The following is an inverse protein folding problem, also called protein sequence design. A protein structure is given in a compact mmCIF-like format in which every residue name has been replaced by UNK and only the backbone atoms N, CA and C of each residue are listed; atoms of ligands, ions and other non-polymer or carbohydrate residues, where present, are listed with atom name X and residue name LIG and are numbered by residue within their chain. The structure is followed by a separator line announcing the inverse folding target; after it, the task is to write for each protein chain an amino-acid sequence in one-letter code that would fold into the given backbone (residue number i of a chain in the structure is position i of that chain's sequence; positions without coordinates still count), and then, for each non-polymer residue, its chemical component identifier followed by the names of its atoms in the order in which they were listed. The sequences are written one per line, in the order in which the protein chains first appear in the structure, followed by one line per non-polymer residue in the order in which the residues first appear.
data_IF_556054117787
#
_entry.id   IF_556054117787
#
_cell.length_a   1.000
_cell.length_b   1.000
_cell.length_c   1.000
_cell.angle_alpha   90.00
_cell.angle_beta   90.00
_cell.angle_gamma   90.00
#
_symmetry.space_group_name_H-M   'P 1'
#
loop_
_entity.id
_entity.type
_entity.pdbx_description
1 polymer ?
#
# COMPACT_ATOMS: atom_id res chain seq x y z
N UNK A 1 2.76 -10.07 -9.15
CA UNK A 1 3.80 -10.87 -8.55
C UNK A 1 3.49 -12.23 -9.86
N UNK A 2 2.53 -12.72 -10.08
CA UNK A 2 2.56 -14.00 -11.21
C UNK A 2 2.80 -13.97 -12.68
N UNK A 3 2.16 -12.75 -12.98
CA UNK A 3 3.15 -11.92 -14.48
C UNK A 3 4.34 -12.54 -14.50
N UNK A 4 5.42 -11.28 -13.75
CA UNK A 4 6.39 -10.95 -13.13
C UNK A 4 7.45 -12.71 -13.31
N UNK A 5 6.27 -13.49 -12.56
CA UNK A 5 7.55 -14.89 -12.52
C UNK A 5 7.15 -15.69 -13.99
N UNK A 6 6.21 -15.51 -14.25
CA UNK A 6 6.23 -15.84 -16.04
C UNK A 6 7.52 -15.48 -16.35
N UNK A 7 7.87 -14.44 -16.34
CA UNK A 7 8.54 -13.34 -17.38
C UNK A 7 9.55 -13.76 -17.17
N UNK A 8 10.07 -14.75 -15.98
CA UNK A 8 11.46 -14.87 -15.90
C UNK A 8 12.35 -14.06 -15.01
N UNK A 9 11.48 -13.36 -13.64
CA UNK A 9 11.81 -12.11 -12.78
C UNK A 9 11.45 -13.06 -11.32
N UNK A 10 12.18 -12.59 -10.78
CA UNK A 10 12.68 -13.27 -9.41
C UNK A 10 12.17 -12.15 -8.43
N UNK A 11 10.65 -12.37 -7.85
CA UNK A 11 9.69 -11.54 -7.17
C UNK A 11 9.89 -11.67 -5.73
N UNK A 12 9.99 -11.14 -4.45
CA UNK A 12 10.39 -10.92 -3.71
C UNK A 12 9.01 -10.27 -2.71
N UNK A 13 8.77 -10.74 -1.44
CA UNK A 13 7.15 -10.38 -0.95
C UNK A 13 7.68 -10.12 0.38
N UNK A 14 8.20 -8.84 0.37
CA UNK A 14 8.35 -8.09 1.67
C UNK A 14 7.30 -8.05 2.86
N UNK A 15 7.80 -8.46 4.03
CA UNK A 15 6.82 -8.75 5.07
C UNK A 15 6.11 -7.17 5.81
N UNK A 16 5.35 -6.75 5.89
CA UNK A 16 5.04 -5.91 6.88
C UNK A 16 5.69 -4.31 6.14
N UNK A 17 5.27 -4.61 4.96
CA UNK A 17 5.90 -3.18 4.14
C UNK A 17 7.92 -2.57 4.40
N UNK A 18 7.18 -1.44 5.09
CA UNK A 18 8.57 -0.73 5.20
C UNK A 18 9.12 -1.14 6.71
N UNK A 19 8.38 -1.91 7.36
CA UNK A 19 8.59 -1.90 8.94
C UNK A 19 10.48 -2.36 8.66
N UNK A 20 10.38 -3.72 8.45
CA UNK A 20 11.87 -4.36 7.97
C UNK A 20 12.72 -3.58 7.80
N UNK A 21 12.53 -3.01 6.54
CA UNK A 21 13.37 -2.15 5.86
C UNK A 21 13.68 -0.69 6.47
N UNK A 22 13.00 -0.22 7.43
CA UNK A 22 13.53 1.28 7.71
C UNK A 22 14.23 0.83 8.78
N UNK A 23 14.30 -0.34 9.60
CA UNK A 23 15.34 -1.13 10.56
C UNK A 23 16.62 -1.41 10.30
N UNK A 24 16.63 -1.66 8.96
CA UNK A 24 18.02 -2.30 8.68
C UNK A 24 18.93 -1.71 8.84
N UNK A 25 20.26 -2.70 9.10
CA UNK A 25 21.71 -2.49 9.58
C UNK A 25 22.34 -3.48 8.96
N UNK A 26 23.36 -3.95 8.44
CA UNK A 26 24.11 -5.01 8.08
C UNK A 26 24.70 -5.74 8.60
N UNK A 27 25.29 -4.70 9.98
CA UNK A 27 25.47 -5.71 10.85
C UNK A 27 24.60 -6.51 12.07
N UNK A 28 23.65 -5.46 12.67
CA UNK A 28 22.71 -5.49 13.65
C UNK A 28 21.89 -6.36 13.23
N UNK A 29 21.32 -5.81 12.36
CA UNK A 29 19.72 -6.41 11.69
C UNK A 29 19.73 -6.54 10.19
N UNK A 30 20.44 -7.75 9.74
CA UNK A 30 20.33 -7.62 8.48
C UNK A 30 19.38 -8.35 7.65
N UNK A 31 18.69 -7.96 6.62
CA UNK A 31 16.97 -8.88 6.12
C UNK A 31 17.09 -10.65 6.14
N UNK A 32 16.19 -10.83 6.99
CA UNK A 32 16.39 -12.30 7.39
C UNK A 32 15.20 -12.81 6.19
N UNK A 33 15.46 -14.34 5.39
CA UNK A 33 14.51 -14.55 4.55
C UNK A 33 13.52 -15.69 5.48
N UNK A 34 12.53 -15.29 5.42
CA UNK A 34 11.18 -15.91 6.05
C UNK A 34 10.66 -14.80 7.53
N UNK A 35 11.30 -14.28 7.70
CA UNK A 35 10.83 -13.02 8.53
C UNK A 35 10.57 -11.60 8.13
N UNK A 36 11.46 -11.11 7.14
CA UNK A 36 11.84 -9.78 6.91
C UNK A 36 11.13 -9.97 5.23
N UNK A 37 11.53 -11.25 4.79
CA UNK A 37 10.46 -11.54 3.25
C UNK A 37 11.07 -12.49 3.08
N UNK A 38 10.24 -12.96 1.88
CA UNK A 38 9.84 -14.49 0.90
C UNK A 38 10.35 -14.39 -0.58
N UNK A 39 11.02 -15.06 -1.33
CA UNK A 39 11.17 -15.63 -2.10
C UNK A 39 9.87 -15.82 -2.69
N UNK A 40 9.22 -15.01 -3.80
CA UNK A 40 7.44 -16.09 -3.95
C UNK A 40 7.72 -16.77 -4.84
N UNK A 41 7.15 -17.76 -4.57
CA UNK A 41 6.99 -18.88 -6.01
C UNK A 41 5.70 -19.01 -6.37
N UNK A 42 5.30 -19.94 -7.31
CA UNK A 42 4.02 -20.14 -8.53
C UNK A 42 3.29 -20.87 -7.42
N UNK A 43 3.62 -21.45 -6.88
CA UNK A 43 3.11 -22.77 -5.88
C UNK A 43 1.85 -21.50 -4.84
N UNK A 44 2.93 -20.72 -4.36
CA UNK A 44 2.00 -19.59 -2.86
C UNK A 44 1.21 -18.85 -3.71
N UNK A 45 1.69 -18.45 -4.93
CA UNK A 45 0.35 -17.70 -5.76
C UNK A 45 -0.53 -18.39 -6.23
N UNK A 46 -0.63 -19.71 -5.96
CA UNK A 46 -2.14 -20.43 -6.56
C UNK A 46 -2.79 -19.81 -4.95
N UNK A 47 -4.27 -19.53 -5.47
CA UNK A 47 -5.40 -19.47 -4.44
C UNK A 47 -5.50 -18.00 -3.85
N UNK A 48 -4.14 -17.25 -4.07
CA UNK A 48 -4.31 -15.83 -3.44
C UNK A 48 -5.30 -15.20 -3.94
N UNK A 49 -5.45 -15.41 -5.07
CA UNK A 49 -6.57 -14.34 -6.00
C UNK A 49 -7.86 -14.78 -5.26
N UNK A 50 -8.45 -15.63 -4.61
CA UNK A 50 -9.47 -16.05 -4.00
C UNK A 50 -9.68 -15.70 -2.68
N UNK A 51 -8.51 -15.57 -2.26
CA UNK A 51 -8.06 -15.57 -0.69
C UNK A 51 -8.62 -14.19 -0.07
N UNK A 52 -8.68 -13.94 1.16
CA UNK A 52 -9.13 -12.74 2.01
C UNK A 52 -8.09 -12.35 2.85
N UNK A 53 -7.44 -11.09 2.86
CA UNK A 53 -6.43 -10.90 3.86
C UNK A 53 -5.06 -10.35 2.63
N UNK A 54 -4.43 -10.30 3.36
CA UNK A 54 -2.83 -9.94 3.21
C UNK A 54 -1.91 -10.85 3.79
N UNK A 55 -1.36 -11.85 2.08
CA UNK A 55 0.11 -12.74 2.65
C UNK A 55 1.00 -12.34 3.33
N UNK A 56 1.69 -10.83 2.73
CA UNK A 56 2.71 -10.23 3.22
C UNK A 56 2.54 -9.23 4.54
N UNK A 57 1.36 -9.31 5.42
CA UNK A 57 1.14 -8.28 6.38
C UNK A 57 1.19 -6.97 5.78
N UNK A 58 0.57 -6.29 7.06
CA UNK A 58 1.00 -4.55 6.51
C UNK A 58 1.32 -3.58 7.53
N UNK A 59 1.70 -2.65 7.82
CA UNK A 59 2.33 -1.84 9.05
C UNK A 59 1.97 -0.39 8.67
N UNK A 60 2.27 0.67 9.52
CA UNK A 60 1.93 1.92 9.21
C UNK A 60 3.38 2.90 9.43
N UNK A 61 4.26 1.85 9.09
CA UNK A 61 5.61 2.21 8.88
C UNK A 61 5.79 3.74 7.32
N UNK A 62 6.51 4.35 7.98
CA UNK A 62 6.60 5.74 7.05
C UNK A 62 8.00 6.31 7.13
N UNK A 63 9.11 5.32 6.34
CA UNK A 63 10.30 6.13 5.94
C UNK A 63 10.53 7.41 5.89
N UNK A 64 9.56 7.64 4.76
CA UNK A 64 9.05 9.31 4.21
C UNK A 64 9.06 10.01 5.40
N UNK A 65 8.27 9.99 6.52
CA UNK A 65 7.64 10.82 7.31
C UNK A 65 8.55 12.23 7.98
N UNK A 66 9.70 11.86 7.56
CA UNK A 66 10.86 13.05 8.39
C UNK A 66 11.09 14.13 7.11
N UNK A 67 10.44 13.77 5.79
CA UNK A 67 10.87 14.46 4.13
C UNK A 67 9.87 15.22 3.87
N UNK A 68 9.74 16.77 4.48
CA UNK A 68 8.97 17.33 4.70
C UNK A 68 8.88 18.53 3.54
N UNK A 69 10.53 18.76 3.54
CA UNK A 69 11.20 19.81 2.34
C UNK A 69 12.47 19.02 1.38
N UNK A 70 13.03 19.77 0.89
CA UNK A 70 13.70 18.85 -0.34
C UNK A 70 15.34 19.11 0.27
N UNK A 71 15.60 19.89 1.15
CA UNK A 71 16.40 20.01 2.08
C UNK A 71 16.87 18.71 3.21
N UNK A 72 15.56 18.10 3.31
CA UNK A 72 15.94 17.05 4.47
C UNK A 72 16.80 15.79 3.72
N UNK A 73 16.56 16.02 2.07
CA UNK A 73 17.10 14.37 2.16
C UNK A 73 18.71 14.47 1.73
N UNK A 74 19.13 15.82 2.90
CA UNK A 74 20.71 15.76 2.58
C UNK A 74 21.06 16.07 3.84
N UNK A 75 20.19 15.92 5.06
CA UNK A 75 20.34 16.08 6.56
C UNK A 75 19.96 14.49 6.89
N UNK A 76 21.47 13.99 7.42
CA UNK A 76 21.31 12.38 7.90
C UNK A 76 20.12 12.13 9.23
N UNK A 77 19.96 12.72 9.84
CA UNK A 77 18.93 12.41 11.06
C UNK A 77 17.46 12.39 10.15
N UNK A 78 17.43 13.19 9.65
CA UNK A 78 16.13 13.19 8.83
C UNK A 78 15.69 12.05 7.80
N UNK A 79 16.81 11.53 6.62
CA UNK A 79 17.10 11.08 5.98
C UNK A 79 17.16 9.41 6.25
N UNK A 80 17.73 9.12 7.96
CA UNK A 80 17.91 8.20 8.50
C UNK A 80 17.03 6.79 8.20
N UNK A 81 15.77 6.70 8.33
CA UNK A 81 14.64 5.81 7.77
C UNK A 81 15.02 5.08 6.09
N UNK A 82 15.04 6.68 5.41
CA UNK A 82 15.44 6.20 4.21
C UNK A 82 16.32 5.64 3.22
N UNK A 83 17.26 6.52 4.04
CA UNK A 83 18.78 5.69 3.68
C UNK A 83 18.88 3.79 4.16
N UNK A 84 18.15 3.78 5.34
CA UNK A 84 18.10 2.47 5.87
C UNK A 84 17.33 1.70 4.75
N UNK A 85 16.54 1.75 4.51
CA UNK A 85 15.40 1.47 3.67
C UNK A 85 15.87 1.21 1.86
N UNK A 86 16.77 1.62 1.26
CA UNK A 86 17.29 2.22 0.51
C UNK A 86 18.57 1.00 0.34
N UNK A 87 18.95 0.82 1.66
CA UNK A 87 20.44 0.15 1.38
C UNK A 87 19.51 -1.45 1.93
N UNK A 88 18.63 -1.44 2.62
CA UNK A 88 18.23 -2.71 2.49
C UNK A 88 17.74 -3.48 1.58
N UNK A 89 17.37 -2.88 0.42
CA UNK A 89 16.65 -3.04 -0.64
C UNK A 89 17.68 -3.12 -1.54
N UNK A 90 19.21 -2.42 -1.89
CA UNK A 90 20.25 -2.63 -2.10
C UNK A 90 20.77 -4.00 -1.88
N UNK A 91 21.15 -4.29 -0.40
CA UNK A 91 21.44 -5.68 0.00
C UNK A 91 20.45 -6.88 -0.04
N UNK A 92 19.30 -7.16 -0.89
CA UNK A 92 18.33 -7.38 -1.60
C UNK A 92 18.85 -7.73 -2.45
N UNK A 93 19.80 -6.76 -3.55
CA UNK A 93 19.41 -7.04 -5.07
C UNK A 93 18.04 -6.52 -6.05
N UNK A 94 17.50 -5.79 -5.15
CA UNK A 94 16.03 -5.42 -5.39
C UNK A 94 16.59 -4.32 -6.87
N UNK A 95 15.92 -4.63 -8.04
CA UNK A 95 16.38 -3.50 -9.16
C UNK A 95 14.98 -2.99 -9.28
N UNK A 96 13.61 -3.41 -8.90
CA UNK A 96 12.47 -2.58 -8.97
C UNK A 96 11.74 -3.15 -7.72
N UNK A 97 10.93 -2.06 -6.84
CA UNK A 97 9.93 -1.63 -6.08
C UNK A 97 8.47 -1.51 -6.22
N UNK A 98 7.49 -2.66 -6.11
CA UNK A 98 5.60 -2.25 -6.22
C UNK A 98 5.81 -2.15 -4.74
N UNK A 99 5.29 -0.41 -4.62
CA UNK A 99 4.97 -0.30 -3.51
C UNK A 99 3.36 0.06 -3.34
N UNK A 100 2.77 -0.87 -2.38
CA UNK A 100 1.43 -0.77 -2.91
C UNK A 100 0.87 -0.57 -1.20
N UNK A 101 -0.11 1.00 -1.28
CA UNK A 101 -0.45 1.56 -0.09
C UNK A 101 -1.52 2.80 -0.47
N UNK A 102 -2.00 3.35 0.80
CA UNK A 102 -2.83 4.76 0.74
C UNK A 102 -1.49 6.32 0.44
N UNK A 103 -1.55 6.96 0.94
CA UNK A 103 -0.80 8.32 1.46
C UNK A 103 0.84 7.87 1.91
N UNK A 104 0.61 7.51 2.94
CA UNK A 104 1.83 7.51 3.59
C UNK A 104 2.72 6.72 3.25
N UNK A 105 2.48 5.62 2.32
CA UNK A 105 3.08 4.66 1.61
C UNK A 105 3.77 5.36 0.22
N UNK A 106 2.68 6.35 -0.70
CA UNK A 106 3.13 7.28 -1.86
C UNK A 106 3.95 8.22 -1.66
N UNK A 107 4.07 8.92 -0.40
CA UNK A 107 5.02 9.78 0.41
C UNK A 107 6.20 8.54 0.60
N UNK A 108 6.37 7.68 0.73
CA UNK A 108 7.69 7.31 1.38
C UNK A 108 8.46 6.43 -0.12
N UNK A 109 7.36 5.90 -0.87
CA UNK A 109 7.48 5.93 -2.13
C UNK A 109 8.23 6.92 -3.09
N UNK A 110 7.81 7.92 -2.88
CA UNK A 110 7.98 9.23 -3.81
C UNK A 110 9.77 9.63 -3.18
N UNK A 111 9.70 9.69 -2.05
CA UNK A 111 10.56 10.23 -1.14
C UNK A 111 12.00 9.13 -1.28
N UNK A 112 11.54 7.99 -1.23
CA UNK A 112 12.91 7.13 -1.69
C UNK A 112 13.55 6.95 -3.47
N UNK A 113 12.65 7.20 -4.23
CA UNK A 113 12.44 7.66 -5.71
C UNK A 113 13.45 8.90 -5.73
N UNK A 114 13.23 10.40 -5.01
CA UNK A 114 14.01 11.32 -4.70
C UNK A 114 15.41 11.03 -4.23
N UNK A 115 15.22 10.85 -2.79
CA UNK A 115 16.13 10.15 -2.32
C UNK A 115 17.65 9.86 -3.21
N UNK A 116 17.29 8.92 -3.89
CA UNK A 116 18.45 7.90 -5.09
C UNK A 116 18.76 9.12 -5.68
N UNK A 117 18.25 10.35 -6.22
CA UNK A 117 18.65 11.14 -7.35
C UNK A 117 19.96 12.14 -6.68
N UNK A 118 19.98 11.91 -5.07
CA UNK A 118 21.28 12.76 -4.64
C UNK A 118 22.39 11.62 -4.17
N UNK A 119 22.07 10.44 -4.37
CA UNK A 119 23.29 9.18 -3.77
C UNK A 119 24.47 9.40 -5.25
N UNK A 120 25.73 8.69 -4.95
CA UNK A 120 26.63 9.44 -6.00
C UNK A 120 25.78 8.20 -7.20
N UNK A 121 26.74 8.69 -8.67
CA UNK A 121 26.16 7.74 -9.97
C UNK A 121 26.40 6.22 -9.73
N UNK A 122 27.53 6.01 -9.07
CA UNK A 122 27.67 4.23 -8.73
C UNK A 122 26.86 3.75 -7.72
N UNK A 123 25.68 4.08 -7.03
CA UNK A 123 24.68 3.47 -5.90
C UNK A 123 23.89 2.91 -6.87
N UNK A 124 23.75 1.96 -6.23
CA UNK A 124 22.40 1.04 -6.73
C UNK A 124 21.36 1.82 -7.02
N UNK A 125 20.35 1.80 -7.89
CA UNK A 125 19.24 2.03 -8.42
C UNK A 125 17.84 1.38 -8.06
N UNK A 126 17.00 1.46 -7.48
CA UNK A 126 15.79 0.76 -7.58
C UNK A 126 14.56 1.02 -7.87
N UNK A 127 14.46 0.95 -9.02
CA UNK A 127 13.09 1.81 -9.95
C UNK A 127 11.83 1.26 -9.06
N UNK A 128 10.86 2.28 -8.28
CA UNK A 128 10.17 2.47 -7.81
C UNK A 128 8.50 2.65 -8.49
N UNK A 129 7.29 2.39 -8.34
CA UNK A 129 6.89 1.95 -8.71
C UNK A 129 5.16 2.02 -7.60
N UNK A 130 4.16 3.40 -7.53
CA UNK A 130 3.35 3.22 -6.38
C UNK A 130 2.19 2.71 -6.93
N UNK A 131 1.45 1.69 -6.11
CA UNK A 131 -0.23 1.15 -6.75
C UNK A 131 -1.31 2.07 -5.17
N UNK A 132 -1.81 3.10 -5.61
CA UNK A 132 -2.91 3.02 -5.09
C UNK A 132 -3.78 2.49 -4.06
N UNK A 133 -3.66 2.06 -3.00
CA UNK A 133 -4.90 1.01 -2.00
C UNK A 133 -5.39 2.14 -1.61
N UNK A 134 -6.67 2.44 -1.61
CA UNK A 134 -7.37 2.55 -0.43
C UNK A 134 -9.07 2.81 -1.22
N UNK A 135 -9.91 2.68 -0.30
CA UNK A 135 -11.46 2.52 -0.56
C UNK A 135 -12.05 4.22 -0.51
N UNK A 136 -11.11 5.08 -0.33
CA UNK A 136 -11.64 6.46 -0.22
C UNK A 136 -11.79 7.15 -1.64
N UNK A 137 -11.20 6.27 -2.66
CA UNK A 137 -11.23 6.87 -4.18
C UNK A 137 -10.66 9.10 -4.17
N UNK A 138 -9.60 8.72 -2.94
CA UNK A 138 -9.68 10.30 -3.16
C UNK A 138 -8.19 10.83 -3.82
N UNK A 139 -7.49 9.87 -4.80
CA UNK A 139 -6.38 9.92 -5.52
C UNK A 139 -6.62 10.91 -6.81
N UNK A 140 -6.07 11.99 -7.35
CA UNK A 140 -6.52 12.60 -8.13
C UNK A 140 -5.41 11.75 -9.26
N UNK A 141 -5.80 12.06 -10.88
CA UNK A 141 -5.23 11.74 -11.68
C UNK A 141 -5.63 9.99 -11.85
N UNK A 142 -6.26 9.17 -11.32
CA UNK A 142 -6.86 7.86 -11.87
C UNK A 142 -8.12 7.96 -11.62
N UNK A 143 -8.83 7.50 -11.78
CA UNK A 143 -10.44 7.01 -12.25
C UNK A 143 -10.62 6.09 -10.97
N UNK A 144 -10.37 5.31 -10.62
CA UNK A 144 -10.54 4.57 -9.03
C UNK A 144 -9.22 4.06 -8.61
N UNK A 145 -9.28 3.77 -6.94
CA UNK A 145 -8.40 3.48 -6.06
C UNK A 145 -8.81 1.80 -6.16
N UNK A 146 -7.54 0.81 -5.87
CA UNK A 146 -7.80 -0.31 -5.75
C UNK A 146 -8.59 -0.43 -3.95
N UNK A 147 -9.68 -0.93 -4.32
CA UNK A 147 -10.25 -1.33 -3.02
C UNK A 147 -11.94 -0.58 -2.78
N UNK A 148 -11.78 0.49 -3.62
CA UNK A 148 -12.97 1.30 -3.61
C UNK A 148 -14.14 1.02 -4.36
N UNK A 149 -14.38 0.12 -5.26
CA UNK A 149 -14.90 -1.14 -5.53
C UNK A 149 -15.67 -1.92 -5.18
N UNK A 150 -14.36 -2.98 -4.35
CA UNK A 150 -14.86 -3.90 -3.49
C UNK A 150 -15.62 -3.57 -2.19
N UNK A 151 -15.27 -2.04 -1.82
CA UNK A 151 -16.46 -1.75 -0.55
C UNK A 151 -17.70 -1.01 -1.17
N UNK A 152 -17.38 -0.64 -2.45
CA UNK A 152 -19.06 -0.75 -2.61
C UNK A 152 -19.80 -1.60 -2.69
N UNK A 153 -19.22 -2.68 -3.24
CA UNK A 153 -20.03 -3.75 -3.40
C UNK A 153 -20.41 -4.50 -2.12
N UNK A 154 -19.88 -4.66 -0.96
CA UNK A 154 -19.52 -4.94 0.19
C UNK A 154 -20.25 -4.57 0.93
N UNK A 155 -20.69 -2.88 1.26
CA UNK A 155 -21.37 -2.02 1.86
C UNK A 155 -22.88 -1.56 1.06
N UNK A 156 -23.05 -1.75 -0.27
CA UNK A 156 -24.24 -1.95 -0.65
C UNK A 156 -25.38 -2.92 -0.38
N UNK A 157 -24.18 -3.81 0.00
CA UNK A 157 -25.14 -5.51 0.36
C UNK A 157 -25.83 -5.26 1.64
N UNK A 158 -24.88 -4.18 2.72
CA UNK A 158 -25.31 -4.18 4.28
C UNK A 158 -26.28 -2.92 3.98
N UNK A 159 -26.14 -2.40 2.84
CA UNK A 159 -27.21 -1.34 3.15
C UNK A 159 -28.49 -2.00 2.70
N UNK A 160 -28.87 -2.70 1.39
CA UNK A 160 -30.07 -3.01 1.25
C UNK A 160 -30.69 -3.82 2.49
N UNK A 161 -29.90 -4.80 3.64
CA UNK A 161 -30.07 -5.34 4.95
C UNK A 161 -30.81 -4.77 5.32
N UNK A 162 -30.29 -3.28 5.58
CA UNK A 162 -30.23 -2.55 6.59
C UNK A 162 -32.00 -1.75 6.18
N UNK A 163 -31.84 -1.42 4.73
CA UNK A 163 -33.03 -0.86 4.18
C UNK A 163 -34.36 -1.83 4.36
N UNK A 164 -34.33 -3.32 4.36
CA UNK A 164 -35.00 -3.94 4.32
C UNK A 164 -35.68 -4.05 6.02
N UNK A 165 -35.14 -4.47 6.94
CA UNK A 165 -35.17 -3.93 7.98
C UNK A 165 -35.79 -2.38 9.00
N UNK A 166 -35.63 -1.52 8.02
CA UNK A 166 -35.81 0.02 8.00
C UNK A 166 -37.60 -0.07 7.75
N UNK A 167 -38.17 -0.54 6.82
CA UNK A 167 -39.26 -1.10 5.93
C UNK A 167 -40.02 -1.74 7.27
N UNK A 168 -39.54 -2.85 7.46
CA UNK A 168 -40.14 -3.88 8.39
C UNK A 168 -40.33 -2.89 10.33
N UNK A 169 -39.65 -2.41 9.96
CA UNK A 169 -39.82 -2.08 11.74
C UNK A 169 -40.06 -0.50 11.58
N UNK A 170 -40.46 0.24 10.58
CA UNK A 170 -41.26 1.37 10.31
C UNK A 170 -40.15 2.39 11.02
N UNK A 171 -38.85 1.96 11.00
CA UNK A 171 -37.58 2.61 11.74
C UNK A 171 -36.52 3.87 10.55
N UNK A 172 -35.85 4.65 10.91
CA UNK A 172 -34.85 5.24 10.44
C UNK A 172 -33.35 4.93 10.51
N UNK A 173 -32.16 4.45 9.81
CA UNK A 173 -31.38 4.74 9.84
C UNK A 173 -30.35 5.42 8.86
N UNK A 174 -29.30 6.00 9.75
CA UNK A 174 -28.39 7.35 9.55
C UNK A 174 -26.83 5.93 8.84
N UNK A 175 -26.61 6.03 7.62
CA UNK A 175 -25.31 5.29 7.68
C UNK A 175 -24.17 5.81 7.58
N UNK A 176 -22.94 6.19 8.27
CA UNK A 176 -21.95 6.33 8.34
C UNK A 176 -21.00 5.57 7.80
N UNK A 177 -20.22 6.41 6.32
CA UNK A 177 -19.36 5.32 5.39
C UNK A 177 -18.42 5.98 5.85
N UNK A 178 -16.64 5.95 5.82
CA UNK A 178 -15.47 6.67 5.74
C UNK A 178 -15.37 6.74 4.50
N UNK A 179 -14.43 7.55 3.85
CA UNK A 179 -14.09 8.48 2.67
C UNK A 179 -13.56 10.07 2.92
N UNK A 180 -13.40 10.52 3.90
CA UNK A 180 -12.88 11.47 4.47
C UNK A 180 -12.77 12.47 4.05
N UNK A 181 -12.37 13.28 3.18
CA UNK A 181 -12.98 14.61 2.50
C UNK A 181 -13.53 14.24 1.04
N UNK A 182 -13.51 13.40 0.50
CA UNK A 182 -13.71 12.85 -0.53
C UNK A 182 -15.33 12.49 -1.10
N UNK A 183 -16.00 11.83 -0.40
CA UNK A 183 -17.66 11.50 -0.42
C UNK A 183 -17.84 10.31 -1.04
N UNK A 184 -16.35 10.07 -2.38
CA UNK A 184 -17.25 8.99 -3.36
C UNK A 184 -17.44 7.79 -2.88
N UNK A 185 -17.11 7.16 -1.85
CA UNK A 185 -17.51 5.78 -0.69
C UNK A 185 -18.92 5.76 -0.68
N UNK A 186 -19.66 7.44 -0.29
CA UNK A 186 -20.77 7.60 0.01
C UNK A 186 -21.88 7.83 -0.74
N UNK A 187 -20.84 8.04 -1.86
CA UNK A 187 -22.27 7.88 -3.22
C UNK A 187 -22.27 6.79 -3.77
N UNK A 188 -21.25 6.44 -3.83
CA UNK A 188 -21.21 4.72 -4.27
C UNK A 188 -22.12 3.97 -3.96
N UNK A 189 -21.86 3.90 -1.98
CA UNK A 189 -22.57 3.05 -1.85
C UNK A 189 -24.13 3.23 -1.83
N UNK A 190 -24.67 4.82 -1.62
CA UNK A 190 -25.94 5.16 -1.51
C UNK A 190 -26.29 4.67 -2.68
N UNK A 191 -25.88 5.08 -3.52
CA UNK A 191 -26.57 4.60 -5.15
C UNK A 191 -26.83 3.17 -5.57
N UNK A 192 -25.72 2.38 -5.10
CA UNK A 192 -25.34 0.69 -5.76
C UNK A 192 -26.44 0.56 -4.41
N UNK A 193 -26.85 0.65 -3.29
CA UNK A 193 -27.77 0.29 -2.06
C UNK A 193 -28.94 0.97 -2.02
N UNK A 194 -29.10 1.60 -3.23
CA UNK A 194 -30.59 2.46 -3.50
C UNK A 194 -30.77 3.21 -1.93
N UNK A 195 -30.00 3.62 -1.38
CA UNK A 195 -30.72 4.76 -0.41
C UNK A 195 -31.48 5.90 -0.79
N UNK A 196 -31.93 6.17 0.34
CA UNK A 196 -33.44 6.86 0.13
C UNK A 196 -32.66 9.27 -0.21
N UNK A 197 -31.19 8.86 0.47
CA UNK A 197 -30.75 10.39 0.34
C UNK A 197 -29.14 9.69 -0.14
#
# INVERSE_FOLDING_TARGET
ASALIRGGIEVLGIHHGYSGLEQYDAKTRPMIEGEDYRVMTPRELRGLRNSRGICLGTARANPGRQITTPDHFTDPERNASLARTHAALASLGVDALISIGGDGTLMTANSLHRYQQILPSNAHRVRVVHVPKTIDNDYSGIDFTFGFFTAVDVMSKELLNLRADAIATQSYFVVEVMGRMAGWLGYGVAIAGEAHL
#
